data_IF_756757314999
#
_entry.id   IF_756757314999
#
_cell.length_a   1.000
_cell.length_b   1.000
_cell.length_c   1.000
_cell.angle_alpha   90.00
_cell.angle_beta   90.00
_cell.angle_gamma   90.00
#
_symmetry.space_group_name_H-M   'P 1'
#
loop_
_entity.id
_entity.type
_entity.pdbx_description
1 polymer ?
#
# COMPACT_ATOMS: atom_id res chain seq x y z
N UNK A 1 15.42 0.97 6.50
CA UNK A 1 14.72 0.71 7.38
C UNK A 1 13.27 1.37 6.17
N UNK A 2 12.75 0.64 5.55
CA UNK A 2 11.66 1.56 4.63
C UNK A 2 10.47 1.40 5.68
N UNK A 3 10.41 2.26 7.12
CA UNK A 3 9.20 2.74 7.87
C UNK A 3 8.12 2.61 6.77
N UNK A 4 6.46 1.86 7.51
CA UNK A 4 5.19 1.85 7.06
C UNK A 4 4.07 1.58 7.97
N UNK A 5 3.06 2.87 7.75
CA UNK A 5 2.35 2.47 8.82
C UNK A 5 0.79 2.41 7.85
N UNK A 6 0.37 1.32 8.00
CA UNK A 6 -1.22 0.46 7.77
C UNK A 6 -2.39 1.11 8.61
N UNK A 7 -3.41 2.22 8.23
CA UNK A 7 -4.85 2.15 8.79
C UNK A 7 -6.24 1.59 7.86
N UNK A 8 -6.27 0.77 8.32
CA UNK A 8 -7.58 -0.26 7.72
C UNK A 8 -8.35 0.13 7.70
N UNK A 9 -8.75 1.04 8.94
CA UNK A 9 -10.26 1.67 9.11
C UNK A 9 -9.89 2.97 8.35
N UNK A 10 -9.34 3.65 7.81
CA UNK A 10 -9.51 4.63 6.84
C UNK A 10 -8.87 4.11 5.30
N UNK A 11 -8.86 2.67 5.36
CA UNK A 11 -8.27 2.00 3.92
C UNK A 11 -6.67 2.46 3.37
N UNK A 12 -5.69 3.28 4.78
CA UNK A 12 -4.97 3.92 4.02
C UNK A 12 -3.68 3.19 4.68
N UNK A 13 -2.14 3.47 3.68
CA UNK A 13 -0.72 3.06 3.77
C UNK A 13 -0.05 4.42 4.18
N UNK A 14 0.57 4.66 4.98
CA UNK A 14 1.64 6.17 5.23
C UNK A 14 2.98 4.96 4.80
N UNK A 15 4.08 5.74 4.00
CA UNK A 15 4.66 5.09 3.28
C UNK A 15 6.03 6.33 3.68
N UNK A 16 7.17 5.77 4.33
CA UNK A 16 8.31 6.71 4.80
C UNK A 16 9.83 6.56 3.68
N UNK A 17 10.03 7.24 2.61
CA UNK A 17 10.94 6.64 1.56
C UNK A 17 12.17 7.53 2.20
N UNK A 18 13.56 7.23 1.08
CA UNK A 18 14.67 6.99 1.94
C UNK A 18 14.86 8.86 2.01
N UNK A 19 14.04 9.70 1.43
CA UNK A 19 14.53 10.91 1.64
C UNK A 19 13.39 11.10 2.77
N UNK A 20 13.02 11.02 3.76
CA UNK A 20 12.12 11.25 4.99
C UNK A 20 10.79 11.91 4.39
N UNK A 21 10.42 11.24 3.37
CA UNK A 21 8.84 12.34 3.11
C UNK A 21 7.80 11.09 2.97
N UNK A 22 6.93 11.58 3.70
CA UNK A 22 5.68 10.88 3.67
C UNK A 22 4.87 10.48 2.65
N UNK A 23 4.81 10.01 1.82
CA UNK A 23 3.61 9.00 0.79
C UNK A 23 2.62 8.56 1.48
N UNK A 24 1.03 8.55 1.09
CA UNK A 24 0.17 8.02 0.87
C UNK A 24 -0.32 7.31 0.30
N UNK A 25 -0.68 6.35 0.10
CA UNK A 25 -1.41 5.49 -0.76
C UNK A 25 -2.81 4.95 -0.20
N UNK A 26 -4.08 4.91 -0.85
CA UNK A 26 -4.86 4.45 -0.22
C UNK A 26 -5.55 2.96 -0.87
N UNK A 27 -6.11 2.09 -0.51
CA UNK A 27 -6.79 0.99 -0.84
C UNK A 27 -7.62 0.96 -1.48
N UNK A 28 -7.92 0.70 -3.29
CA UNK A 28 -8.99 1.53 -4.36
C UNK A 28 -9.84 0.87 -4.06
N UNK A 29 -10.11 -0.46 -3.18
CA UNK A 29 -11.28 -1.14 -3.40
C UNK A 29 -11.09 -2.49 -2.03
N UNK A 30 -12.54 -2.89 -1.40
CA UNK A 30 -12.65 -4.04 -0.94
C UNK A 30 -11.40 -5.08 -0.92
N UNK A 31 -11.10 -5.25 -2.44
CA UNK A 31 -10.75 -6.65 -3.14
C UNK A 31 -9.15 -6.45 -2.58
N UNK A 32 -8.94 -5.20 -2.06
CA UNK A 32 -7.49 -4.56 -2.35
C UNK A 32 -7.16 -5.05 -1.19
N UNK A 33 -7.53 -4.61 0.35
CA UNK A 33 -7.83 -5.40 1.56
C UNK A 33 -7.66 -6.70 1.65
N UNK A 34 -8.67 -7.48 1.34
CA UNK A 34 -9.05 -8.54 0.74
C UNK A 34 -7.71 -9.54 0.12
N UNK A 35 -7.30 -9.18 -0.42
CA UNK A 35 -5.79 -9.61 -1.31
C UNK A 35 -4.57 -9.24 -0.10
N UNK A 36 -4.85 -8.35 0.67
CA UNK A 36 -3.43 -8.11 1.80
C UNK A 36 -3.83 -8.82 3.20
N UNK A 37 -4.87 -9.52 3.65
CA UNK A 37 -5.51 -10.30 4.52
C UNK A 37 -4.97 -11.99 3.68
N UNK A 38 -5.62 -12.01 2.42
CA UNK A 38 -5.59 -12.94 2.07
C UNK A 38 -3.80 -13.97 1.48
N UNK A 39 -3.12 -12.85 1.94
CA UNK A 39 -2.02 -13.07 1.24
C UNK A 39 -1.16 -13.08 2.10
N UNK A 40 -1.20 -13.37 3.82
CA UNK A 40 -0.96 -13.98 4.93
C UNK A 40 0.25 -14.60 5.37
N UNK A 41 0.83 -15.08 3.91
CA UNK A 41 1.81 -15.94 3.78
C UNK A 41 3.04 -15.92 3.07
N UNK A 42 2.25 -14.04 2.70
CA UNK A 42 3.98 -13.32 2.22
C UNK A 42 4.44 -12.49 3.25
N UNK A 43 5.88 -11.87 3.04
CA UNK A 43 6.24 -11.45 3.86
C UNK A 43 5.69 -9.87 3.67
N UNK A 44 5.49 -8.92 4.76
CA UNK A 44 5.15 -7.64 4.51
C UNK A 44 5.34 -6.43 3.69
N UNK A 45 6.94 -6.69 3.20
CA UNK A 45 6.95 -5.68 2.67
C UNK A 45 6.95 -6.06 1.51
N UNK A 46 6.75 -7.53 1.21
CA UNK A 46 5.89 -7.84 -0.75
C UNK A 46 4.55 -7.48 -0.69
N UNK A 47 3.56 -7.32 0.24
CA UNK A 47 2.48 -6.98 0.62
C UNK A 47 2.11 -5.79 -0.05
N UNK A 48 2.98 -4.95 0.79
CA UNK A 48 2.60 -3.68 1.04
C UNK A 48 3.27 -3.16 -0.77
N UNK A 49 4.45 -3.99 -0.89
CA UNK A 49 5.19 -2.99 -2.23
C UNK A 49 3.95 -3.84 -3.61
N UNK A 50 3.39 -4.81 -3.44
CA UNK A 50 2.17 -4.44 -4.48
C UNK A 50 1.45 -3.92 -4.13
N UNK A 51 0.55 -3.42 -3.24
CA UNK A 51 -0.69 -2.38 -2.88
C UNK A 51 0.19 -0.83 -3.98
N UNK A 52 1.36 -0.77 -2.83
CA UNK A 52 1.75 0.61 -3.71
C UNK A 52 1.81 0.71 -5.01
N UNK A 53 2.20 -0.23 -5.82
CA UNK A 53 2.82 -0.95 -7.63
C UNK A 53 1.07 -0.21 -8.18
N UNK A 54 0.20 -1.31 -7.50
CA UNK A 54 -1.06 -1.31 -7.96
C UNK A 54 -1.92 0.44 -7.72
N UNK A 55 -1.20 1.00 -6.78
CA UNK A 55 -2.01 2.39 -6.69
C UNK A 55 -1.70 3.01 -7.58
N UNK A 56 -0.25 3.32 -7.94
CA UNK A 56 0.89 3.74 -8.88
C UNK A 56 0.35 3.95 -9.91
N UNK A 57 0.16 2.34 -10.33
CA UNK A 57 -0.96 2.35 -11.87
C UNK A 57 -2.43 2.55 -12.13
N UNK A 58 -3.01 2.95 -10.70
CA UNK A 58 -4.06 3.26 -11.10
C UNK A 58 -3.96 5.02 -11.19
N UNK A 59 -3.33 5.26 -10.17
CA UNK A 59 -2.73 7.18 -10.67
C UNK A 59 -2.32 7.44 -12.49
N UNK A 60 -1.60 6.71 -12.50
CA UNK A 60 -0.79 6.17 -13.97
C UNK A 60 -2.01 6.16 -15.38
N UNK A 61 -3.13 5.26 -15.13
CA UNK A 61 -4.18 5.64 -16.08
C UNK A 61 -5.17 6.30 -15.73
N UNK A 62 -5.40 7.41 -14.70
CA UNK A 62 -6.48 8.11 -14.80
C UNK A 62 -5.77 9.54 -15.81
N UNK A 63 -4.31 9.35 -16.12
CA UNK A 63 -3.55 10.64 -16.85
C UNK A 63 -3.92 10.27 -17.70
#
# INVERSE_FOLDING_TARGET
MKDYKINFDLGKIEYFDNNCLIQVYKFISFYDICEMVFAFHLPPDELITNVIFKEKINSMLKC
#
